data_IF_168248351688
#
_entry.id   IF_168248351688
#
_cell.length_a   1.000
_cell.length_b   1.000
_cell.length_c   1.000
_cell.angle_alpha   90.00
_cell.angle_beta   90.00
_cell.angle_gamma   90.00
#
_symmetry.space_group_name_H-M   'P 1'
#
loop_
_entity.id
_entity.type
_entity.pdbx_description
1 polymer ?
#
# COMPACT_ATOMS: atom_id res chain seq x y z
N UNK A 1 12.00 -11.35 -9.56
CA UNK A 1 13.15 -11.08 -8.41
C UNK A 1 11.92 -10.19 -7.91
N UNK A 2 10.96 -10.69 -6.84
CA UNK A 2 10.22 -9.18 -5.64
C UNK A 2 11.87 -8.96 -4.84
N UNK A 3 11.61 -7.70 -5.63
CA UNK A 3 12.16 -6.65 -4.74
C UNK A 3 12.14 -6.54 -3.33
N UNK A 4 13.34 -6.75 -2.35
CA UNK A 4 13.21 -7.10 -0.90
C UNK A 4 13.01 -5.74 -0.46
N UNK A 5 12.93 -4.68 -1.04
CA UNK A 5 12.05 -3.38 -0.80
C UNK A 5 11.29 -2.87 -0.69
N UNK A 6 10.18 -3.92 -1.47
CA UNK A 6 8.75 -3.78 -1.83
C UNK A 6 8.17 -4.31 -0.55
N UNK A 7 8.57 -5.40 0.02
CA UNK A 7 8.29 -6.09 1.26
C UNK A 7 8.73 -5.09 2.58
N UNK A 8 9.84 -4.73 2.53
CA UNK A 8 9.72 -3.99 3.66
C UNK A 8 8.85 -2.00 3.36
N UNK A 9 8.63 -1.46 2.59
CA UNK A 9 7.91 -0.47 1.85
C UNK A 9 6.48 -0.71 2.39
N UNK A 10 6.09 -2.24 2.43
CA UNK A 10 4.79 -2.48 2.78
C UNK A 10 4.69 -2.44 4.18
N UNK A 11 5.93 -3.39 5.09
CA UNK A 11 5.55 -3.57 6.09
C UNK A 11 6.20 -1.83 7.34
N UNK A 12 6.35 -0.80 6.73
CA UNK A 12 6.72 0.34 7.05
C UNK A 12 5.57 1.10 6.62
N UNK A 13 4.92 1.29 5.41
CA UNK A 13 3.45 1.70 5.39
C UNK A 13 2.41 1.45 6.66
N UNK A 14 2.04 -0.26 6.91
CA UNK A 14 1.15 -1.00 7.78
C UNK A 14 1.54 0.01 9.04
N UNK A 15 2.93 -0.06 9.63
CA UNK A 15 3.49 0.46 10.64
C UNK A 15 3.03 2.00 10.93
N UNK A 16 3.38 3.09 9.79
CA UNK A 16 2.50 4.17 9.91
C UNK A 16 1.01 4.79 9.26
N UNK A 17 0.13 3.31 8.59
CA UNK A 17 -1.32 3.61 8.74
C UNK A 17 -1.63 3.27 10.61
N UNK A 18 -0.84 1.98 11.02
CA UNK A 18 -1.55 1.64 12.52
C UNK A 18 -1.05 3.12 13.14
N UNK A 19 0.02 3.91 13.62
CA UNK A 19 0.64 5.07 13.84
C UNK A 19 -0.21 6.19 14.49
N UNK A 20 -0.88 6.41 12.70
CA UNK A 20 -1.77 7.45 12.45
C UNK A 20 -3.03 7.15 13.30
N UNK A 21 -3.52 6.03 12.99
CA UNK A 21 -4.52 5.30 13.51
C UNK A 21 -4.56 5.47 15.03
N UNK A 22 -3.69 5.17 16.04
CA UNK A 22 -3.22 5.48 17.24
C UNK A 22 -3.33 6.54 17.65
N UNK A 23 -3.09 7.73 16.60
CA UNK A 23 -3.12 9.09 16.97
C UNK A 23 -4.18 9.69 16.78
N UNK A 24 -4.67 9.23 16.11
CA UNK A 24 -6.39 10.23 16.10
C UNK A 24 -7.36 9.16 17.10
N UNK A 25 -7.33 8.22 17.40
CA UNK A 25 -8.18 7.47 18.76
C UNK A 25 -7.75 7.97 19.86
N UNK A 26 -6.69 8.66 19.89
CA UNK A 26 -5.57 9.54 20.88
C UNK A 26 -6.38 10.78 20.94
N UNK A 27 -6.76 11.24 19.90
CA UNK A 27 -7.55 12.86 20.42
C UNK A 27 -8.59 12.61 20.82
N UNK A 28 -8.83 12.80 22.55
CA UNK A 28 -9.93 13.21 23.32
C UNK A 28 -10.86 13.97 22.09
N UNK A 29 -11.89 14.26 22.28
CA UNK A 29 -13.00 15.52 22.00
C UNK A 29 -13.20 16.54 23.18
N UNK A 30 -13.03 17.54 22.26
CA UNK A 30 -13.14 18.97 22.64
C UNK A 30 -14.35 19.33 23.82
N UNK A 31 -14.46 19.05 24.99
CA UNK A 31 -15.25 19.53 25.89
C UNK A 31 -15.29 20.94 26.25
N UNK A 32 -16.59 21.82 26.18
CA UNK A 32 -16.97 23.38 26.96
C UNK A 32 -15.78 23.32 27.94
N UNK A 33 -15.30 24.60 28.15
CA UNK A 33 -14.39 24.67 29.77
C UNK A 33 -15.72 25.54 29.94
N UNK A 34 -16.07 25.00 31.38
CA UNK A 34 -16.90 26.09 32.11
C UNK A 34 -15.65 27.59 32.50
N UNK A 35 -16.70 28.39 32.05
CA UNK A 35 -16.17 30.00 32.84
C UNK A 35 -15.65 30.30 31.59
N UNK A 36 -15.36 29.90 30.32
CA UNK A 36 -14.80 30.15 28.90
C UNK A 36 -16.13 30.75 28.73
N UNK A 37 -15.86 31.94 28.03
CA UNK A 37 -16.17 32.37 26.97
C UNK A 37 -16.94 31.47 25.87
N UNK A 38 -17.84 31.78 24.79
CA UNK A 38 -18.43 30.54 23.81
C UNK A 38 -17.63 30.71 22.88
N UNK A 39 -16.92 31.80 22.42
CA UNK A 39 -16.30 31.95 21.05
C UNK A 39 -14.98 31.01 21.38
N UNK A 40 -14.32 31.09 22.42
CA UNK A 40 -13.01 30.64 22.91
C UNK A 40 -13.51 29.06 23.15
N UNK A 41 -14.54 28.63 23.45
CA UNK A 41 -14.67 26.77 23.23
C UNK A 41 -15.23 26.57 21.89
N UNK A 42 -15.94 27.53 20.85
CA UNK A 42 -15.44 27.34 19.35
C UNK A 42 -14.24 27.44 18.58
N UNK A 43 -13.53 28.34 18.92
CA UNK A 43 -11.97 28.66 18.55
C UNK A 43 -11.32 26.52 18.74
N UNK A 44 -11.22 26.38 20.69
CA UNK A 44 -10.77 25.25 20.58
C UNK A 44 -11.30 23.68 19.57
N UNK A 45 -12.70 23.65 19.86
CA UNK A 45 -13.25 22.79 18.89
C UNK A 45 -13.11 22.94 17.44
N UNK A 46 -13.00 24.07 16.54
CA UNK A 46 -12.51 23.89 15.43
C UNK A 46 -11.49 23.82 15.44
N UNK A 47 -10.33 24.38 15.98
CA UNK A 47 -8.80 23.48 16.18
C UNK A 47 -8.58 21.99 16.59
N UNK A 48 -9.09 21.37 17.34
CA UNK A 48 -9.18 20.30 17.51
C UNK A 48 -9.59 19.26 16.26
N UNK A 49 -11.06 19.73 15.79
CA UNK A 49 -11.18 19.16 14.29
C UNK A 49 -10.44 19.13 13.28
N UNK A 50 -9.89 20.46 12.93
CA UNK A 50 -8.92 20.73 11.97
C UNK A 50 -7.52 20.10 12.33
N UNK A 51 -7.40 19.61 13.10
CA UNK A 51 -6.31 18.21 13.88
C UNK A 51 -6.79 17.15 13.23
N UNK A 52 -7.52 17.06 13.69
CA UNK A 52 -8.04 15.35 13.02
C UNK A 52 -8.59 15.21 12.13
N UNK A 53 -8.89 16.06 11.13
CA UNK A 53 -9.02 15.87 9.81
C UNK A 53 -7.80 16.25 8.90
N UNK A 54 -6.74 16.51 10.06
CA UNK A 54 -5.56 16.90 9.08
C UNK A 54 -5.01 15.28 9.18
N UNK A 55 -4.81 15.02 10.17
CA UNK A 55 -4.58 13.04 10.60
C UNK A 55 -5.38 12.24 9.60
N UNK A 56 -6.53 12.35 9.60
CA UNK A 56 -7.34 11.64 8.60
C UNK A 56 -6.91 11.91 6.99
N UNK A 57 -6.82 12.86 6.77
CA UNK A 57 -5.87 13.42 5.46
C UNK A 57 -4.89 12.26 5.38
N UNK A 58 -3.69 12.12 5.80
CA UNK A 58 -2.73 11.83 6.23
C UNK A 58 -3.04 10.37 6.23
N UNK A 59 -3.72 9.83 6.98
CA UNK A 59 -3.99 8.12 6.87
C UNK A 59 -4.76 8.01 5.77
N UNK A 60 -5.17 8.71 5.04
CA UNK A 60 -5.60 8.59 3.36
C UNK A 60 -4.46 8.78 2.28
N UNK A 61 -4.07 9.72 2.56
CA UNK A 61 -2.36 9.38 1.81
C UNK A 61 -1.60 8.42 1.76
N UNK A 62 -1.70 7.39 3.33
CA UNK A 62 -1.03 6.37 3.46
C UNK A 62 -1.37 5.19 2.96
N UNK A 63 -2.83 5.32 2.98
CA UNK A 63 -3.78 3.68 2.24
C UNK A 63 -3.94 4.40 0.84
N UNK A 64 -3.60 5.54 0.01
CA UNK A 64 -3.37 5.67 -1.07
C UNK A 64 -1.91 4.65 -2.14
N UNK A 65 -0.59 5.11 -0.94
CA UNK A 65 0.44 4.58 -1.28
C UNK A 65 0.63 3.27 -0.93
N UNK A 66 0.15 2.80 -0.20
CA UNK A 66 -0.08 1.40 0.49
C UNK A 66 -0.62 0.48 -0.63
N UNK A 67 -2.20 1.12 -1.41
CA UNK A 67 -2.57 0.61 -2.20
C UNK A 67 -1.66 0.59 -3.87
N UNK A 68 -1.19 1.19 -4.45
CA UNK A 68 -0.01 1.47 -4.93
C UNK A 68 1.00 0.78 -4.59
N UNK A 69 1.33 0.31 -3.46
CA UNK A 69 2.63 -0.66 -3.47
C UNK A 69 1.72 -2.15 -4.13
N UNK A 70 0.63 -2.28 -3.61
CA UNK A 70 -0.37 -3.41 -3.65
C UNK A 70 -0.59 -3.74 -5.19
N UNK A 71 -0.74 -2.67 -6.37
CA UNK A 71 -1.06 -2.41 -7.43
C UNK A 71 0.05 -2.96 -8.15
N UNK A 72 1.75 -2.60 -7.72
CA UNK A 72 3.07 -2.49 -8.47
C UNK A 72 3.00 -4.08 -7.47
N UNK A 73 2.82 -4.65 -7.02
CA UNK A 73 2.95 -6.41 -6.94
C UNK A 73 2.11 -7.19 -7.68
N UNK A 74 0.75 -6.84 -7.74
CA UNK A 74 0.03 -7.46 -8.93
C UNK A 74 1.06 -7.65 -9.99
N UNK A 75 1.28 -6.15 -10.74
CA UNK A 75 1.33 -6.12 -11.50
C UNK A 75 2.69 -7.23 -12.11
N UNK A 76 3.89 -7.08 -10.96
CA UNK A 76 4.86 -7.40 -11.01
C UNK A 76 4.65 -9.44 -11.11
N UNK A 77 3.57 -9.61 -10.47
CA UNK A 77 3.31 -11.18 -10.13
C UNK A 77 2.75 -11.35 -12.00
N UNK A 78 1.85 -10.80 -12.69
CA UNK A 78 1.37 -11.17 -13.86
C UNK A 78 2.95 -11.04 -15.02
N UNK A 79 3.30 -9.70 -15.24
CA UNK A 79 5.26 -10.02 -15.35
C UNK A 79 5.38 -11.45 -15.62
N UNK A 80 5.78 -11.89 -14.25
CA UNK A 80 6.88 -12.94 -13.95
C UNK A 80 5.64 -14.06 -14.91
N UNK A 81 4.65 -14.40 -14.62
CA UNK A 81 3.49 -15.34 -14.88
C UNK A 81 3.93 -15.51 -16.61
N UNK A 82 4.08 -14.07 -17.24
CA UNK A 82 4.04 -14.05 -18.60
C UNK A 82 5.14 -14.44 -19.42
N UNK A 83 6.17 -13.74 -18.40
CA UNK A 83 7.77 -14.59 -18.72
C UNK A 83 8.12 -16.01 -18.77
N UNK A 84 7.32 -16.36 -17.83
CA UNK A 84 7.61 -17.67 -17.67
C UNK A 84 6.74 -18.84 -18.51
N UNK A 85 5.56 -18.08 -19.38
CA UNK A 85 4.43 -18.78 -20.27
C UNK A 85 5.52 -18.90 -21.76
N UNK A 86 6.33 -17.68 -21.39
CA UNK A 86 7.08 -17.70 -22.94
C UNK A 86 8.09 -18.44 -22.82
N UNK A 87 9.11 -18.95 -21.56
CA UNK A 87 9.96 -19.83 -21.22
C UNK A 87 9.66 -21.22 -21.80
N UNK A 88 8.43 -21.07 -21.22
CA UNK A 88 7.92 -22.69 -21.23
C UNK A 88 7.62 -23.23 -22.69
N UNK A 89 7.00 -22.04 -23.52
CA UNK A 89 6.67 -22.58 -24.73
C UNK A 89 8.08 -22.35 -25.65
N UNK A 90 9.17 -21.63 -25.62
CA UNK A 90 10.01 -22.00 -26.17
C UNK A 90 11.09 -22.92 -26.13
N UNK A 91 10.96 -23.47 -24.60
CA UNK A 91 11.31 -24.96 -24.71
C UNK A 91 10.54 -26.11 -24.83
N UNK A 92 9.22 -26.05 -24.48
CA UNK A 92 8.25 -26.68 -25.52
C UNK A 92 8.91 -27.05 -26.99
N UNK A 93 9.59 -26.20 -27.40
CA UNK A 93 9.87 -25.96 -29.02
C UNK A 93 11.04 -26.20 -29.51
N UNK A 94 11.83 -26.46 -28.44
CA UNK A 94 13.22 -26.79 -28.57
C UNK A 94 12.92 -28.26 -28.21
N UNK A 95 12.33 -28.62 -27.08
CA UNK A 95 12.22 -30.48 -27.89
C UNK A 95 11.53 -30.87 -28.40
N UNK A 96 10.67 -30.49 -29.21
CA UNK A 96 9.95 -30.57 -30.57
C UNK A 96 10.79 -30.66 -31.87
N UNK A 97 11.89 -29.84 -31.54
CA UNK A 97 12.86 -30.05 -33.07
C UNK A 97 13.93 -31.03 -32.23
N UNK A 98 14.55 -31.25 -31.22
CA UNK A 98 15.33 -31.97 -30.95
C UNK A 98 15.12 -33.84 -31.12
N UNK A 99 14.19 -33.91 -30.75
CA UNK A 99 13.05 -35.38 -31.14
C UNK A 99 13.02 -35.62 -32.94
N UNK A 100 12.76 -34.44 -33.40
CA UNK A 100 12.80 -34.73 -34.89
C UNK A 100 14.33 -34.78 -35.71
N UNK A 101 15.47 -34.24 -35.29
CA UNK A 101 16.63 -34.66 -35.51
C UNK A 101 16.93 -35.86 -35.42
N UNK A 102 16.60 -37.13 -34.95
CA UNK A 102 17.09 -38.38 -34.55
C UNK A 102 15.90 -39.38 -35.03
N UNK A 103 15.18 -39.24 -36.05
CA UNK A 103 14.47 -40.09 -37.12
C UNK A 103 14.52 -39.98 -38.22
N UNK A 104 16.04 -39.52 -38.52
CA UNK A 104 16.28 -39.19 -39.92
C UNK A 104 17.90 -39.77 -40.17
N UNK A 105 18.37 -40.89 -39.69
CA UNK A 105 19.49 -41.55 -40.23
C UNK A 105 19.14 -43.42 -40.51
#
# INVERSE_FOLDING_TARGET
MVEPELGAAMAHLKQRIRQIREEIDSLEEPRDVPGMIQSANLIRSNEHLSVKDRKKSELLAAYDEYAGQLESLVSTVFGIRDELKEILKEQSALIARSGASKSGD
#
